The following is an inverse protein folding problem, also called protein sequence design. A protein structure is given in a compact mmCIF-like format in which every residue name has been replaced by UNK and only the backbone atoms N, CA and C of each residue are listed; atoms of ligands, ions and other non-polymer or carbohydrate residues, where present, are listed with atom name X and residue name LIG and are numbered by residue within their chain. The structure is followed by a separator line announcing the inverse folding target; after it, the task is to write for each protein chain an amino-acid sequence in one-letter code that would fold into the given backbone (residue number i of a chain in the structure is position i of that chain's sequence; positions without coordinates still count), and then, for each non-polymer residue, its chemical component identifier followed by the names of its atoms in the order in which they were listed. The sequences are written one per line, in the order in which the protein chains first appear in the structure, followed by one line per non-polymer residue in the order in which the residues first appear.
data_IF_023749151158
#
_entry.id   IF_023749151158
#
_cell.length_a   1.000
_cell.length_b   1.000
_cell.length_c   1.000
_cell.angle_alpha   90.00
_cell.angle_beta   90.00
_cell.angle_gamma   90.00
#
_symmetry.space_group_name_H-M   'P 1'
#
loop_
_entity.id
_entity.type
_entity.pdbx_description
1 polymer ?
#
# COMPACT_ATOMS: atom_id res chain seq x y z
N UNK A 1 18.98 -24.01 7.28
CA UNK A 1 19.63 -23.57 6.48
C UNK A 1 19.95 -21.50 6.72
N UNK A 2 21.08 -21.11 6.74
CA UNK A 2 20.69 -19.72 6.88
C UNK A 2 20.18 -18.79 5.95
N UNK A 3 19.19 -17.98 6.51
CA UNK A 3 18.61 -17.19 5.31
C UNK A 3 19.04 -16.24 4.76
N UNK A 4 18.98 -16.20 3.16
CA UNK A 4 19.02 -14.51 2.55
C UNK A 4 18.34 -13.20 3.12
N UNK A 5 19.04 -12.51 4.05
CA UNK A 5 18.23 -11.77 4.75
C UNK A 5 17.87 -10.59 3.42
N UNK A 6 17.00 -9.99 3.00
CA UNK A 6 16.70 -8.76 2.70
C UNK A 6 17.39 -7.87 3.36
N UNK A 7 18.07 -6.84 2.73
CA UNK A 7 18.85 -5.86 3.06
C UNK A 7 18.32 -5.15 4.42
N UNK A 8 18.36 -4.88 5.60
CA UNK A 8 17.60 -3.99 6.29
C UNK A 8 18.79 -3.01 6.39
N UNK A 9 17.69 -1.44 5.94
CA UNK A 9 18.23 0.26 6.02
C UNK A 9 18.21 -0.15 7.87
N UNK A 10 18.97 1.43 8.70
CA UNK A 10 19.11 1.56 10.01
C UNK A 10 18.08 2.43 10.35
N UNK A 11 17.14 1.98 11.07
CA UNK A 11 16.47 3.18 11.58
C UNK A 11 16.82 3.99 12.64
N UNK A 12 16.93 5.70 12.45
CA UNK A 12 16.90 6.40 13.37
C UNK A 12 15.93 6.97 13.86
N UNK A 13 15.75 7.02 15.23
CA UNK A 13 14.86 7.57 16.10
C UNK A 13 14.91 9.25 16.04
N UNK A 14 13.75 10.10 16.13
CA UNK A 14 13.55 11.01 16.93
C UNK A 14 12.74 11.19 17.80
N UNK A 15 12.89 10.62 19.05
CA UNK A 15 11.76 11.39 20.11
C UNK A 15 11.43 12.97 20.40
N UNK A 16 9.69 12.74 20.37
CA UNK A 16 9.64 14.11 20.87
C UNK A 16 7.86 14.30 22.03
N UNK A 17 7.89 15.29 22.50
CA UNK A 17 7.32 15.09 23.91
C UNK A 17 6.70 17.08 24.12
N UNK A 18 4.98 16.92 24.73
CA UNK A 18 4.20 16.28 24.71
C UNK A 18 3.08 17.35 24.94
N UNK A 19 1.30 16.66 25.69
CA UNK A 19 0.54 17.49 25.99
C UNK A 19 -0.40 18.17 25.12
N UNK A 20 -1.62 18.01 25.69
CA UNK A 20 -2.93 18.38 25.92
C UNK A 20 -2.93 20.12 24.71
N UNK A 21 -4.40 20.29 24.36
CA UNK A 21 -5.38 20.47 25.17
C UNK A 21 -6.69 20.44 25.12
N UNK A 22 -7.88 20.40 26.01
CA UNK A 22 -9.33 20.16 25.61
C UNK A 22 -9.81 21.23 25.12
N UNK A 23 -10.81 20.64 23.94
CA UNK A 23 -11.65 21.62 22.99
C UNK A 23 -12.97 21.14 23.43
N UNK A 24 -13.72 21.71 23.93
CA UNK A 24 -15.34 21.32 24.04
C UNK A 24 -16.13 21.35 22.67
N UNK A 25 -16.55 20.24 21.52
CA UNK A 25 -17.50 20.48 20.64
C UNK A 25 -19.50 20.73 21.16
N UNK A 26 -19.63 21.99 20.51
CA UNK A 26 -21.05 21.89 21.21
C UNK A 26 -22.30 20.88 20.47
N UNK A 27 -23.19 21.05 21.47
CA UNK A 27 -24.61 20.17 20.80
C UNK A 27 -25.20 21.17 19.58
N UNK A 28 -25.68 20.39 18.88
CA UNK A 28 -27.06 21.09 17.84
C UNK A 28 -26.47 21.75 16.29
N UNK A 29 -25.71 20.57 15.84
CA UNK A 29 -24.88 20.63 14.67
C UNK A 29 -26.34 19.06 13.95
N UNK A 30 -27.61 19.67 13.28
CA UNK A 30 -28.56 18.76 12.52
C UNK A 30 -27.36 17.93 11.79
N UNK A 31 -27.26 16.81 11.23
CA UNK A 31 -27.13 16.20 10.46
C UNK A 31 -27.74 16.36 8.91
N UNK A 32 -27.36 17.09 8.40
CA UNK A 32 -27.46 17.34 6.72
C UNK A 32 -27.23 16.20 6.16
N UNK A 33 -28.04 15.75 4.94
CA UNK A 33 -27.51 14.74 4.44
C UNK A 33 -26.12 14.98 3.70
N UNK A 34 -25.17 14.37 3.77
CA UNK A 34 -23.80 14.39 3.00
C UNK A 34 -24.23 14.48 1.62
N UNK A 35 -24.02 15.65 1.02
CA UNK A 35 -24.85 15.75 -0.25
C UNK A 35 -23.23 14.97 -1.14
N UNK A 36 -24.03 14.05 -2.00
CA UNK A 36 -23.50 12.96 -2.82
C UNK A 36 -22.51 13.73 -4.28
N UNK A 37 -22.37 14.85 -4.66
CA UNK A 37 -21.93 15.57 -5.50
C UNK A 37 -20.90 16.28 -5.50
N UNK A 38 -20.44 15.83 -4.89
CA UNK A 38 -18.55 15.95 -4.61
C UNK A 38 -17.84 14.74 -5.11
N UNK A 39 -18.12 14.00 -5.83
CA UNK A 39 -17.47 12.94 -6.49
C UNK A 39 -16.09 13.63 -6.94
N UNK A 40 -14.85 13.46 -6.77
CA UNK A 40 -14.10 13.41 -7.41
C UNK A 40 -13.86 12.66 -8.70
N UNK A 41 -13.80 13.35 -9.81
CA UNK A 41 -13.87 12.38 -11.21
C UNK A 41 -12.78 11.81 -11.51
N UNK A 42 -12.43 10.83 -10.71
CA UNK A 42 -11.39 10.40 -11.11
C UNK A 42 -11.59 9.27 -12.90
N UNK A 43 -10.54 9.38 -13.49
CA UNK A 43 -10.76 8.42 -14.30
C UNK A 43 -11.07 6.73 -14.36
N UNK A 44 -12.06 6.12 -15.30
CA UNK A 44 -12.83 5.51 -15.12
C UNK A 44 -11.36 4.02 -14.72
N UNK A 45 -10.60 3.83 -14.80
CA UNK A 45 -9.19 2.94 -13.82
C UNK A 45 -9.30 3.19 -12.82
N UNK A 46 -9.94 3.77 -11.96
CA UNK A 46 -9.75 4.28 -10.48
C UNK A 46 -10.70 3.77 -10.06
N UNK A 47 -10.28 3.09 -9.15
CA UNK A 47 -11.69 2.26 -7.92
C UNK A 47 -11.02 2.50 -6.44
N UNK A 48 -12.09 2.39 -5.45
CA UNK A 48 -12.29 2.02 -3.88
C UNK A 48 -11.81 1.11 -3.58
N UNK A 49 -10.88 1.37 -2.94
CA UNK A 49 -9.85 0.15 -2.69
C UNK A 49 -10.05 -0.63 -1.23
N UNK A 50 -9.96 0.24 -0.10
CA UNK A 50 -10.62 -0.09 1.33
C UNK A 50 -10.74 1.23 1.59
N UNK A 51 -11.31 1.63 3.47
CA UNK A 51 -10.78 2.53 4.06
C UNK A 51 -10.01 2.75 4.59
N UNK A 52 -8.95 4.17 4.69
CA UNK A 52 -7.58 4.41 5.01
C UNK A 52 -7.20 3.70 6.54
N UNK A 53 -8.45 3.42 7.18
CA UNK A 53 -8.09 3.18 8.76
C UNK A 53 -7.69 1.12 8.26
N UNK A 54 -8.59 0.69 7.32
CA UNK A 54 -8.30 -0.90 7.08
C UNK A 54 -6.62 -1.46 6.77
N UNK A 55 -6.04 -0.27 6.15
CA UNK A 55 -4.75 -0.56 5.66
C UNK A 55 -4.10 0.28 6.89
N UNK A 56 -3.34 -0.86 7.95
CA UNK A 56 -2.28 -0.93 8.71
C UNK A 56 -0.77 -0.02 8.21
N UNK A 57 -0.34 0.86 8.78
CA UNK A 57 0.77 1.49 8.97
C UNK A 57 2.07 0.38 8.91
N UNK A 58 2.96 0.28 8.33
CA UNK A 58 4.24 -0.76 7.79
C UNK A 58 3.63 -1.95 7.46
N UNK A 59 2.27 -2.55 7.18
CA UNK A 59 1.40 -3.66 7.04
C UNK A 59 1.32 -3.71 5.55
N UNK A 60 0.15 -4.93 5.06
CA UNK A 60 -0.33 -5.47 3.82
C UNK A 60 -1.74 -5.29 4.22
N UNK A 61 -2.51 -5.27 2.62
CA UNK A 61 -3.59 -5.52 2.82
C UNK A 61 -4.17 -6.28 1.58
N UNK A 62 -4.82 -6.99 1.56
CA UNK A 62 -5.51 -7.91 -0.13
C UNK A 62 -6.70 -7.07 -0.45
N UNK A 63 -6.64 -6.69 -1.86
CA UNK A 63 -7.92 -6.25 -2.33
C UNK A 63 -8.60 -6.80 -3.65
N UNK A 64 -9.45 -7.28 -3.71
CA UNK A 64 -9.61 -7.55 -5.37
C UNK A 64 -10.94 -6.36 -5.75
N UNK A 65 -10.37 -5.73 -7.30
CA UNK A 65 -10.92 -4.62 -8.28
C UNK A 65 -10.87 -5.25 -9.55
N UNK A 66 -11.98 -5.23 -10.15
CA UNK A 66 -12.19 -5.62 -11.26
C UNK A 66 -11.96 -7.14 -11.69
N UNK A 67 -11.97 -7.97 -10.94
CA UNK A 67 -10.97 -9.22 -10.91
C UNK A 67 -10.01 -9.57 -10.41
N UNK A 68 -8.93 -8.99 -10.20
CA UNK A 68 -7.87 -9.12 -10.15
C UNK A 68 -7.79 -9.06 -8.63
N UNK A 69 -6.45 -9.22 -7.72
CA UNK A 69 -6.19 -8.94 -6.66
C UNK A 69 -4.68 -8.51 -6.50
N UNK A 70 -4.64 -7.68 -5.75
CA UNK A 70 -3.93 -6.49 -5.72
C UNK A 70 -3.31 -6.44 -4.07
N UNK A 71 -1.90 -6.17 -3.60
CA UNK A 71 -1.52 -5.85 -2.14
C UNK A 71 -1.64 -4.92 -2.18
N UNK A 72 -1.97 -3.97 -1.46
CA UNK A 72 -1.75 -2.64 -0.72
C UNK A 72 -0.73 -3.00 0.91
N UNK A 73 0.16 -1.34 0.83
CA UNK A 73 0.93 -1.26 1.20
C UNK A 73 0.96 0.04 2.11
N UNK A 74 1.58 0.33 3.48
CA UNK A 74 1.73 1.73 3.80
C UNK A 74 3.16 1.92 4.32
N UNK A 75 3.81 2.75 4.09
CA UNK A 75 4.53 2.91 4.75
C UNK A 75 5.19 4.67 4.82
N UNK A 76 5.51 5.13 5.72
CA UNK A 76 5.67 6.23 6.43
C UNK A 76 4.36 7.75 5.59
N UNK A 77 3.37 7.17 6.10
CA UNK A 77 2.26 7.05 5.54
C UNK A 77 1.71 7.26 3.97
N UNK A 78 2.63 7.24 3.29
CA UNK A 78 2.47 6.84 1.71
C UNK A 78 1.73 5.46 1.64
N UNK A 79 1.01 5.64 0.49
CA UNK A 79 0.25 3.91 0.41
C UNK A 79 0.85 3.59 -1.27
N UNK A 80 1.02 2.45 -1.40
CA UNK A 80 1.68 1.60 -2.07
C UNK A 80 0.98 0.88 -2.95
N UNK A 81 0.77 -0.04 -4.02
CA UNK A 81 0.24 -1.39 -4.31
C UNK A 81 0.81 -1.90 -5.64
N UNK A 82 0.94 -3.44 -5.31
CA UNK A 82 1.31 -4.32 -6.67
C UNK A 82 -0.11 -5.13 -6.92
N UNK A 83 0.40 -5.98 -7.93
CA UNK A 83 -0.30 -7.21 -8.03
C UNK A 83 0.31 -7.94 -7.28
N UNK A 84 -0.87 -8.93 -6.25
CA UNK A 84 -0.90 -9.48 -4.90
C UNK A 84 -0.15 -10.81 -5.48
N UNK A 85 -0.14 -11.33 -6.84
CA UNK A 85 0.66 -13.10 -6.74
C UNK A 85 1.88 -12.28 -7.24
N UNK A 86 3.11 -13.00 -6.71
CA UNK A 86 4.59 -12.99 -6.72
C UNK A 86 5.17 -13.50 -8.12
N UNK A 87 5.74 -12.34 -8.56
CA UNK A 87 6.08 -13.01 -10.23
C UNK A 87 7.12 -14.43 -10.35
N UNK A 88 7.01 -14.77 -9.22
CA UNK A 88 8.14 -16.11 -9.34
C UNK A 88 7.29 -17.42 -9.20
N UNK A 89 6.06 -17.36 -8.21
CA UNK A 89 5.49 -18.47 -8.20
C UNK A 89 3.62 -18.39 -8.33
N UNK A 90 3.23 -18.93 -6.66
CA UNK A 90 2.10 -18.67 -6.31
C UNK A 90 1.85 -18.28 -5.13
N UNK A 91 2.97 -17.83 -4.07
CA UNK A 91 2.66 -17.09 -3.42
C UNK A 91 2.19 -15.37 -3.50
N UNK A 92 0.98 -15.06 -2.49
CA UNK A 92 0.54 -14.27 -2.14
C UNK A 92 1.47 -13.32 -1.60
N UNK A 93 1.41 -11.64 -1.77
CA UNK A 93 2.69 -10.70 -1.19
C UNK A 93 1.91 -10.17 -0.34
N UNK A 94 0.41 -10.04 -0.44
CA UNK A 94 -0.47 -9.43 1.36
C UNK A 94 -0.04 -9.79 2.46
N UNK A 95 -0.22 -11.73 1.94
CA UNK A 95 0.51 -12.74 2.97
C UNK A 95 1.82 -12.89 3.17
N UNK A 96 2.88 -11.86 2.97
CA UNK A 96 4.56 -11.39 2.79
C UNK A 96 4.54 -10.49 4.23
N UNK A 97 5.98 -10.36 4.45
CA UNK A 97 6.50 -9.97 5.17
C UNK A 97 7.05 -8.51 4.52
N UNK A 98 6.78 -6.95 5.08
CA UNK A 98 6.76 -5.90 4.79
C UNK A 98 7.97 -5.24 5.67
N UNK A 99 8.60 -5.19 5.03
CA UNK A 99 10.27 -4.31 6.05
C UNK A 99 10.63 -2.84 5.15
N UNK A 100 10.38 -1.76 5.57
CA UNK A 100 10.26 -0.38 5.31
C UNK A 100 9.49 -0.52 3.22
N UNK A 101 9.95 -0.05 2.08
CA UNK A 101 9.85 -0.25 0.85
C UNK A 101 9.97 -1.65 0.62
N UNK A 102 10.22 -2.96 0.70
CA UNK A 102 10.71 -4.19 0.34
C UNK A 102 9.57 -5.25 1.11
N UNK A 103 8.41 -5.98 0.18
CA UNK A 103 7.75 -7.00 0.48
C UNK A 103 8.74 -8.46 0.12
N UNK A 104 8.62 -9.44 1.66
CA UNK A 104 8.95 -10.47 1.46
C UNK A 104 8.37 -11.42 1.18
N UNK A 105 7.96 -12.43 -0.27
CA UNK A 105 7.26 -13.18 -0.30
C UNK A 105 7.27 -14.18 0.47
N UNK A 106 6.00 -15.20 1.36
CA UNK A 106 6.34 -15.98 1.97
C UNK A 106 6.35 -17.57 1.94
N UNK A 107 6.63 -17.30 0.86
CA UNK A 107 6.39 -18.99 -0.08
C UNK A 107 8.00 -19.63 -0.21
N UNK A 108 8.87 -18.52 -0.60
CA UNK A 108 10.38 -18.39 -0.97
C UNK A 108 11.07 -17.43 -0.36
N UNK A 109 10.76 -16.55 0.41
CA UNK A 109 11.32 -15.29 0.91
C UNK A 109 12.16 -14.65 -0.59
N UNK A 110 11.43 -14.81 -1.97
CA UNK A 110 11.86 -13.77 -2.44
C UNK A 110 11.28 -12.10 -2.62
N UNK A 111 12.39 -11.09 -2.61
CA UNK A 111 11.63 -10.00 -2.05
C UNK A 111 11.41 -8.94 -3.59
N UNK A 112 10.82 -7.82 -3.24
CA UNK A 112 10.21 -7.06 -4.12
C UNK A 112 10.56 -5.78 -3.48
N UNK A 113 11.09 -4.59 -4.03
CA UNK A 113 10.73 -3.23 -4.14
C UNK A 113 9.72 -2.65 -4.43
N UNK A 114 8.42 -2.06 -3.52
CA UNK A 114 6.78 -2.04 -3.32
C UNK A 114 6.52 -0.94 -4.95
N UNK A 115 7.56 0.24 -4.28
CA UNK A 115 7.36 1.76 -5.20
C UNK A 115 7.53 1.15 -6.76
N UNK A 116 8.65 0.45 -7.28
CA UNK A 116 9.01 0.05 -8.54
C UNK A 116 8.48 -1.60 -9.10
N UNK A 117 8.21 -2.10 -8.03
CA UNK A 117 8.05 -4.08 -8.50
C UNK A 117 9.30 -4.55 -8.46
N UNK A 118 10.51 -4.30 -8.61
CA UNK A 118 11.82 -4.74 -9.09
C UNK A 118 12.16 -5.81 -8.14
N UNK A 119 12.44 -6.80 -8.46
CA UNK A 119 12.84 -7.89 -7.72
C UNK A 119 14.43 -7.24 -6.77
N UNK A 120 14.11 -7.67 -5.66
CA UNK A 120 15.96 -7.24 -4.66
C UNK A 120 16.21 -8.53 -3.96
N UNK A 121 15.39 -9.72 -4.12
CA UNK A 121 16.36 -11.21 -3.79
C UNK A 121 15.78 -12.24 -4.57
N UNK A 122 16.54 -12.91 -4.65
CA UNK A 122 16.48 -14.32 -5.26
C UNK A 122 15.27 -15.23 -4.16
N UNK A 123 14.39 -16.09 -4.79
CA UNK A 123 14.50 -16.53 -6.22
C UNK A 123 13.71 -15.60 -7.40
N UNK A 124 13.04 -14.46 -6.84
CA UNK A 124 12.58 -13.43 -7.81
C UNK A 124 13.39 -12.57 -8.65
N UNK A 125 13.28 -12.98 -10.09
CA UNK A 125 14.13 -12.27 -10.96
C UNK A 125 13.39 -11.41 -12.26
N UNK A 126 11.68 -11.34 -11.94
CA UNK A 126 10.89 -10.57 -12.66
C UNK A 126 10.03 -9.76 -12.04
N UNK A 127 9.62 -8.40 -12.65
CA UNK A 127 9.32 -7.38 -11.92
C UNK A 127 7.85 -7.83 -11.43
N UNK A 128 6.95 -7.49 -10.48
CA UNK A 128 6.07 -7.30 -10.08
C UNK A 128 4.85 -6.11 -11.05
N UNK A 129 4.29 -6.22 -11.23
CA UNK A 129 3.38 -4.57 -11.65
C UNK A 129 3.01 -3.79 -10.53
N UNK A 130 3.27 -2.62 -10.75
CA UNK A 130 2.61 -1.85 -9.62
C UNK A 130 1.79 -0.61 -10.11
N UNK A 131 1.09 -0.46 -9.60
CA UNK A 131 0.16 0.73 -9.93
C UNK A 131 -0.56 1.87 -9.09
N UNK A 132 -1.03 2.88 -9.49
CA UNK A 132 -0.94 4.08 -8.80
C UNK A 132 -1.98 3.95 -7.91
N UNK A 133 -1.67 4.54 -6.37
CA UNK A 133 -2.68 5.21 -5.25
C UNK A 133 -2.75 6.07 -5.19
N UNK A 134 -4.34 6.15 -4.53
CA UNK A 134 -3.84 7.77 -4.21
C UNK A 134 -5.16 8.25 -2.75
N UNK A 135 -5.04 8.34 -2.01
CA UNK A 135 -5.58 8.57 -0.77
C UNK A 135 -6.07 9.90 -0.49
N UNK A 136 -7.50 10.25 -0.08
CA UNK A 136 -8.29 10.67 0.00
C UNK A 136 -9.49 10.77 0.73
N UNK A 137 -10.10 11.79 1.26
CA UNK A 137 -11.28 11.24 2.09
C UNK A 137 -11.57 10.17 2.50
N UNK A 138 -10.99 9.70 3.56
CA UNK A 138 -10.50 8.41 3.95
C UNK A 138 -10.84 6.90 3.64
N UNK A 139 -10.50 7.15 2.01
CA UNK A 139 -10.41 5.80 1.64
C UNK A 139 -9.15 6.14 0.53
N UNK A 140 -8.40 4.66 0.75
CA UNK A 140 -7.66 4.16 -0.32
C UNK A 140 -8.05 4.45 -1.63
N UNK A 141 -7.93 4.43 -2.86
CA UNK A 141 -7.79 4.78 -4.16
C UNK A 141 -6.78 4.06 -4.74
N UNK A 142 -6.98 2.68 -5.95
CA UNK A 142 -5.89 2.09 -6.77
C UNK A 142 -6.69 2.30 -7.94
N UNK A 143 -5.67 2.97 -8.67
CA UNK A 143 -6.09 3.01 -10.64
C UNK A 143 -5.74 1.39 -10.95
N UNK A 144 -6.46 0.47 -11.95
CA UNK A 144 -6.31 -0.28 -12.10
C UNK A 144 -5.62 -0.66 -13.53
N UNK A 145 -5.40 -0.13 -13.72
CA UNK A 145 -4.08 0.06 -14.88
C UNK A 145 -2.80 0.03 -14.48
N UNK A 146 -1.91 -0.73 -14.83
CA UNK A 146 -0.46 -0.64 -14.30
C UNK A 146 0.68 0.11 -14.55
N UNK A 147 0.96 0.91 -13.59
CA UNK A 147 2.26 1.88 -14.15
C UNK A 147 2.65 1.29 -15.36
N UNK A 148 3.17 2.11 -16.05
CA UNK A 148 4.43 1.66 -17.07
C UNK A 148 5.38 1.69 -17.02
N UNK A 149 6.16 0.43 -16.66
CA UNK A 149 7.78 0.68 -15.79
C UNK A 149 8.59 1.10 -17.40
N UNK A 150 8.31 1.79 -18.16
CA UNK A 150 9.16 2.52 -19.41
C UNK A 150 9.08 4.09 -18.97
N UNK A 151 10.09 4.75 -18.05
CA UNK A 151 9.93 5.89 -17.90
C UNK A 151 11.19 6.30 -16.25
N UNK A 152 10.93 4.79 -15.59
CA UNK A 152 11.91 5.19 -14.39
C UNK A 152 13.27 5.21 -14.90
N UNK A 153 14.79 5.92 -14.96
CA UNK A 153 15.76 5.98 -15.51
C UNK A 153 16.29 6.81 -13.92
#
# INVERSE_FOLDING_TARGET
MRGISCAKPASRTPTWTNWNTSGRRRPGARAEPFSLEHRMTLPDDWREACLSNDLPEAGTLAVTLDGQVFCLYRVEGATYATADRCSHGRGSLSEGVLEAHTIECPFHQGCFDIRTGAPTALPCNRPVKTYATRETDGIVWVNTRPRDMAGQH
#
